data_IF_791091657147
#
_entry.id   IF_791091657147
#
_cell.length_a   1.000
_cell.length_b   1.000
_cell.length_c   1.000
_cell.angle_alpha   90.00
_cell.angle_beta   90.00
_cell.angle_gamma   90.00
#
_symmetry.space_group_name_H-M   'P 1'
#
loop_
_entity.id
_entity.type
_entity.pdbx_description
1 polymer ?
#
# COMPACT_ATOMS: atom_id res chain seq x y z
N UNK A 1 -71.49 -18.81 -23.88
CA UNK A 1 -71.13 -19.52 -23.07
C UNK A 1 -70.05 -19.12 -22.60
N UNK A 2 -70.26 -17.37 -22.39
CA UNK A 2 -69.34 -16.67 -21.98
C UNK A 2 -69.45 -15.06 -20.62
N UNK A 3 -71.58 -15.74 -19.87
CA UNK A 3 -72.01 -14.47 -19.36
C UNK A 3 -71.17 -15.02 -17.85
N UNK A 4 -70.84 -16.01 -17.48
CA UNK A 4 -69.75 -15.94 -16.49
C UNK A 4 -68.89 -15.06 -15.54
N UNK A 5 -68.13 -14.28 -16.91
CA UNK A 5 -66.92 -13.57 -16.96
C UNK A 5 -67.72 -11.91 -16.89
N UNK A 6 -68.99 -11.64 -16.69
CA UNK A 6 -69.73 -10.59 -16.62
C UNK A 6 -70.42 -10.41 -15.29
N UNK A 7 -69.91 -11.51 -14.07
CA UNK A 7 -70.44 -11.33 -12.58
C UNK A 7 -69.42 -10.69 -11.40
N UNK A 8 -69.58 -9.41 -11.22
CA UNK A 8 -69.00 -8.86 -10.72
C UNK A 8 -68.10 -9.92 -9.35
N UNK A 9 -68.48 -10.71 -8.93
CA UNK A 9 -67.97 -11.23 -7.84
C UNK A 9 -66.87 -12.47 -8.40
N UNK A 10 -66.45 -12.97 -9.97
CA UNK A 10 -65.28 -13.32 -10.27
C UNK A 10 -64.72 -12.18 -11.06
N UNK A 11 -64.54 -10.73 -11.35
CA UNK A 11 -63.72 -9.73 -11.67
C UNK A 11 -63.20 -9.64 -9.80
N UNK A 12 -63.90 -9.89 -8.69
CA UNK A 12 -63.15 -9.48 -7.62
C UNK A 12 -62.49 -10.59 -6.94
N UNK A 13 -62.59 -12.05 -7.13
CA UNK A 13 -61.87 -13.22 -7.23
C UNK A 13 -60.99 -12.79 -8.35
N UNK A 14 -60.62 -12.60 -9.49
CA UNK A 14 -59.30 -12.20 -10.38
C UNK A 14 -58.85 -11.67 -9.80
N UNK A 15 -59.13 -10.19 -9.23
CA UNK A 15 -58.24 -9.07 -8.63
C UNK A 15 -57.48 -9.61 -7.25
N UNK A 16 -58.38 -10.25 -6.23
CA UNK A 16 -57.63 -11.39 -5.33
C UNK A 16 -56.52 -12.08 -5.32
N UNK A 17 -56.83 -12.99 -6.82
CA UNK A 17 -55.98 -13.80 -7.00
C UNK A 17 -54.36 -12.74 -7.35
N UNK A 18 -54.61 -12.09 -8.58
CA UNK A 18 -53.43 -10.83 -8.80
C UNK A 18 -52.80 -10.51 -7.67
N UNK A 19 -53.56 -10.17 -6.65
CA UNK A 19 -52.84 -8.91 -5.31
C UNK A 19 -52.21 -10.28 -4.65
N UNK A 20 -52.83 -11.39 -4.54
CA UNK A 20 -52.03 -12.68 -3.62
C UNK A 20 -50.92 -13.24 -4.40
N UNK A 21 -50.84 -13.36 -5.75
CA UNK A 21 -49.46 -13.51 -6.48
C UNK A 21 -48.40 -12.38 -6.35
N UNK A 22 -48.86 -10.84 -6.45
CA UNK A 22 -47.98 -10.17 -6.56
C UNK A 22 -47.35 -10.51 -4.98
N UNK A 23 -48.14 -10.24 -3.73
CA UNK A 23 -47.13 -10.32 -2.44
C UNK A 23 -46.40 -11.78 -2.11
N UNK A 24 -46.82 -12.79 -2.50
CA UNK A 24 -46.39 -14.18 -2.85
C UNK A 24 -45.26 -13.73 -3.39
N UNK A 25 -44.78 -12.76 -4.85
CA UNK A 25 -43.67 -12.88 -5.40
C UNK A 25 -42.51 -11.92 -4.58
N UNK A 26 -43.27 -10.75 -3.77
CA UNK A 26 -42.56 -10.05 -2.98
C UNK A 26 -41.89 -10.59 -2.10
N UNK A 27 -42.87 -11.65 -1.59
CA UNK A 27 -42.02 -12.23 -0.06
C UNK A 27 -41.24 -13.09 -0.61
N UNK A 28 -41.52 -13.94 -1.85
CA UNK A 28 -40.37 -14.93 -1.73
C UNK A 28 -38.78 -13.98 -2.32
N UNK A 29 -39.21 -13.03 -2.84
CA UNK A 29 -37.91 -11.83 -3.24
C UNK A 29 -37.36 -11.82 -2.12
N UNK A 30 -38.00 -11.17 -1.29
CA UNK A 30 -37.01 -10.67 0.08
C UNK A 30 -36.46 -12.37 0.76
N UNK A 31 -37.25 -13.67 0.82
CA UNK A 31 -36.69 -14.44 1.64
C UNK A 31 -35.59 -14.89 0.86
N UNK A 32 -35.39 -14.68 -0.60
CA UNK A 32 -34.75 -15.28 -1.57
C UNK A 32 -33.20 -14.02 -1.10
N UNK A 33 -33.38 -13.08 -1.28
CA UNK A 33 -32.38 -12.21 -1.12
C UNK A 33 -31.69 -12.20 0.49
N UNK A 34 -32.42 -12.45 1.69
CA UNK A 34 -31.83 -12.66 2.98
C UNK A 34 -31.03 -14.16 3.11
N UNK A 35 -31.19 -14.90 2.18
CA UNK A 35 -30.70 -16.52 1.66
C UNK A 35 -29.30 -15.74 0.92
N UNK A 36 -29.64 -15.38 0.41
CA UNK A 36 -27.94 -14.76 -0.54
C UNK A 36 -27.10 -13.99 0.33
N UNK A 37 -27.60 -13.06 0.85
CA UNK A 37 -27.01 -12.09 2.26
C UNK A 37 -26.05 -13.11 3.21
N UNK A 38 -26.86 -13.96 3.70
CA UNK A 38 -26.29 -14.85 4.93
C UNK A 38 -25.20 -15.72 4.26
N UNK A 39 -25.16 -16.15 3.02
CA UNK A 39 -24.23 -16.98 1.99
C UNK A 39 -23.16 -16.06 1.67
N UNK A 40 -23.25 -14.58 1.43
CA UNK A 40 -22.26 -13.90 1.19
C UNK A 40 -21.59 -13.85 2.45
N UNK A 41 -22.22 -13.42 3.49
CA UNK A 41 -21.50 -12.99 4.79
C UNK A 41 -20.86 -14.21 5.25
N UNK A 42 -21.44 -15.26 5.36
CA UNK A 42 -20.54 -16.46 5.85
C UNK A 42 -19.40 -17.40 4.56
N UNK A 43 -19.34 -16.47 3.78
CA UNK A 43 -18.66 -16.95 2.86
C UNK A 43 -17.40 -15.62 3.08
N UNK A 44 -17.71 -14.63 3.45
CA UNK A 44 -16.80 -13.66 3.79
C UNK A 44 -15.65 -13.97 5.22
N UNK A 45 -17.04 -14.63 6.26
CA UNK A 45 -16.59 -14.93 7.87
C UNK A 45 -15.28 -16.15 7.39
N UNK A 46 -15.67 -16.92 6.32
CA UNK A 46 -14.73 -18.37 5.87
C UNK A 46 -13.77 -17.91 5.28
N UNK A 47 -13.43 -16.90 4.61
CA UNK A 47 -12.41 -16.81 3.84
C UNK A 47 -12.23 -14.91 4.16
N UNK A 48 -11.15 -14.44 5.24
CA UNK A 48 -11.05 -13.60 6.00
C UNK A 48 -10.10 -12.78 4.99
N UNK A 49 -8.96 -13.64 4.15
CA UNK A 49 -8.13 -13.57 3.09
C UNK A 49 -8.53 -13.01 1.90
N UNK A 50 -10.03 -13.44 1.37
CA UNK A 50 -10.49 -12.75 0.29
C UNK A 50 -10.44 -11.35 0.50
N UNK A 51 -10.58 -10.49 1.58
CA UNK A 51 -10.92 -8.90 1.51
C UNK A 51 -9.81 -8.20 1.02
N UNK A 52 -8.64 -8.58 1.33
CA UNK A 52 -7.67 -8.07 0.66
C UNK A 52 -7.08 -8.18 -0.64
N UNK A 53 -7.01 -6.99 -1.23
CA UNK A 53 -7.16 -6.59 -2.99
C UNK A 53 -5.41 -6.50 -3.07
N UNK A 54 -4.97 -7.76 -3.88
CA UNK A 54 -3.86 -7.82 -3.70
C UNK A 54 -3.24 -7.61 -5.72
N UNK A 55 -2.16 -6.77 -5.74
CA UNK A 55 -1.35 -6.45 -6.86
C UNK A 55 -0.19 -7.17 -6.78
N UNK A 56 0.03 -7.21 -8.10
CA UNK A 56 1.26 -7.35 -9.21
C UNK A 56 1.70 -6.32 -9.92
N UNK A 57 3.30 -5.87 -9.37
CA UNK A 57 3.70 -4.44 -10.00
C UNK A 57 3.07 -3.46 -10.09
N UNK A 58 3.25 -2.92 -8.35
CA UNK A 58 2.36 -2.06 -7.49
C UNK A 58 3.45 -0.59 -7.88
N UNK A 59 3.25 0.26 -8.40
CA UNK A 59 3.90 1.96 -8.38
C UNK A 59 3.40 2.31 -8.06
N UNK A 60 3.90 3.35 -6.71
CA UNK A 60 3.59 4.70 -6.39
C UNK A 60 4.44 6.02 -7.00
N UNK A 61 4.13 7.20 -7.10
CA UNK A 61 4.72 8.08 -7.35
C UNK A 61 4.53 9.64 -6.42
N UNK A 62 5.73 10.03 -6.12
CA UNK A 62 5.51 11.44 -5.19
C UNK A 62 5.88 12.34 -6.35
N UNK A 63 4.96 13.46 -6.73
CA UNK A 63 5.64 14.52 -7.79
C UNK A 63 5.28 15.90 -6.40
N UNK A 64 6.48 17.08 -6.93
CA UNK A 64 6.03 18.21 -6.49
C UNK A 64 5.51 19.29 -6.80
N UNK A 65 5.10 20.74 -6.05
CA UNK A 65 4.12 21.24 -6.53
C UNK A 65 4.26 21.59 -7.97
N UNK A 66 5.45 21.39 -8.41
CA UNK A 66 5.46 21.38 -9.48
C UNK A 66 5.66 20.66 -10.70
N UNK A 67 4.37 19.58 -10.51
CA UNK A 67 4.02 17.94 -11.19
C UNK A 67 5.43 17.54 -11.38
N UNK A 68 6.83 17.69 -11.21
CA UNK A 68 7.79 16.89 -11.48
C UNK A 68 7.79 15.85 -10.00
N UNK A 69 8.18 14.73 -10.81
CA UNK A 69 8.45 13.53 -9.75
C UNK A 69 9.32 13.66 -9.27
N UNK A 70 9.71 13.45 -8.15
CA UNK A 70 10.69 13.20 -6.67
C UNK A 70 11.03 11.86 -6.51
N UNK A 71 9.96 11.20 -6.69
CA UNK A 71 10.38 9.55 -6.07
C UNK A 71 9.66 8.66 -6.60
N UNK A 72 10.03 7.68 -7.22
CA UNK A 72 8.79 6.68 -7.81
C UNK A 72 9.03 5.21 -6.79
N UNK A 73 8.36 4.43 -6.23
CA UNK A 73 8.25 3.13 -5.60
C UNK A 73 7.71 2.33 -6.73
N UNK A 74 8.38 1.11 -6.48
CA UNK A 74 8.09 0.25 -7.68
C UNK A 74 7.81 -0.99 -6.63
N UNK A 75 7.12 -2.19 -6.59
CA UNK A 75 7.28 -3.59 -5.72
C UNK A 75 6.61 -4.31 -6.63
N UNK A 76 7.41 -6.05 -6.66
CA UNK A 76 6.71 -6.80 -7.22
C UNK A 76 5.13 -7.61 -6.57
N UNK A 77 4.93 -7.20 -5.65
CA UNK A 77 3.73 -7.38 -4.82
C UNK A 77 3.27 -6.33 -3.53
N UNK A 78 2.04 -6.29 -3.83
CA UNK A 78 1.38 -5.33 -2.90
C UNK A 78 -0.12 -5.63 -2.59
N UNK A 79 -0.66 -5.29 -1.22
CA UNK A 79 -1.93 -6.03 -0.78
C UNK A 79 -2.24 -4.86 0.55
N UNK A 80 -3.38 -4.35 -0.25
CA UNK A 80 -4.03 -3.58 0.07
C UNK A 80 -5.07 -3.90 1.74
N UNK A 81 -4.36 -3.23 2.89
CA UNK A 81 -5.09 -3.43 4.22
C UNK A 81 -6.77 -3.09 4.37
N UNK A 82 -7.39 -3.82 4.44
CA UNK A 82 -8.59 -3.35 4.15
C UNK A 82 -8.96 -2.25 4.98
N UNK A 83 -9.52 -1.67 4.89
CA UNK A 83 -10.76 0.05 5.48
C UNK A 83 -9.33 0.64 5.98
N UNK A 84 -8.09 0.55 5.50
CA UNK A 84 -6.93 0.75 5.47
C UNK A 84 -6.64 1.97 4.16
N UNK A 85 -5.66 3.08 4.32
CA UNK A 85 -5.13 3.74 2.86
C UNK A 85 -3.90 3.06 2.96
N UNK A 86 -3.18 1.80 3.33
CA UNK A 86 -2.11 1.04 3.87
C UNK A 86 -1.97 -0.25 2.52
N UNK A 87 -0.72 -0.11 2.41
CA UNK A 87 -0.24 -1.67 1.24
C UNK A 87 0.41 -1.62 1.55
N UNK A 88 0.85 -3.01 2.10
CA UNK A 88 1.86 -3.98 2.00
C UNK A 88 2.66 -4.35 1.40
N UNK A 89 3.64 -4.17 1.22
CA UNK A 89 4.70 -4.45 -0.13
C UNK A 89 5.95 -5.36 -0.06
N UNK A 90 6.01 -5.86 -1.20
CA UNK A 90 7.43 -6.90 -1.25
C UNK A 90 8.15 -6.53 -2.43
N UNK A 91 9.40 -6.51 -2.32
CA UNK A 91 10.31 -7.00 -3.37
C UNK A 91 10.38 -5.23 -3.83
N UNK A 92 10.34 -4.69 -3.07
CA UNK A 92 10.28 -3.05 -3.25
C UNK A 92 11.84 -2.38 -4.05
N UNK A 93 11.66 -1.93 -5.27
CA UNK A 93 12.78 -0.73 -5.42
C UNK A 93 12.00 0.76 -5.29
N UNK A 94 12.99 2.14 -5.14
CA UNK A 94 12.28 2.91 -4.75
C UNK A 94 13.56 3.80 -5.42
N UNK A 95 13.23 4.80 -6.31
CA UNK A 95 14.48 5.84 -6.89
C UNK A 95 13.57 7.18 -6.95
N UNK A 96 15.22 7.83 -5.87
CA UNK A 96 14.88 8.98 -5.85
C UNK A 96 15.46 10.01 -7.59
N UNK A 97 14.58 11.32 -8.13
CA UNK A 97 14.96 11.74 -8.97
C UNK A 97 15.01 13.15 -8.88
N UNK A 98 16.29 13.46 -9.66
CA UNK A 98 16.12 15.19 -9.89
C UNK A 98 16.47 15.47 -11.34
N UNK A 99 14.93 15.85 -11.74
CA UNK A 99 14.55 15.70 -13.29
C UNK A 99 14.49 14.21 -13.42
N UNK A 100 15.22 14.05 -14.77
CA UNK A 100 14.90 12.47 -15.26
C UNK A 100 16.64 11.66 -14.87
N UNK A 101 17.36 11.93 -14.03
CA UNK A 101 18.48 11.48 -13.00
C UNK A 101 18.15 10.79 -11.90
N UNK A 102 18.52 9.69 -11.91
CA UNK A 102 18.19 8.83 -10.49
C UNK A 102 19.37 9.35 -10.00
N UNK A 103 19.33 9.75 -8.83
CA UNK A 103 20.41 10.50 -7.92
C UNK A 103 20.11 9.23 -6.50
N UNK A 104 19.22 8.64 -6.19
CA UNK A 104 19.39 7.58 -5.12
C UNK A 104 18.32 6.56 -5.54
N UNK A 105 18.66 5.28 -5.07
CA UNK A 105 18.31 3.76 -5.49
C UNK A 105 18.11 3.54 -4.26
N UNK A 106 16.95 3.25 -3.46
CA UNK A 106 16.67 2.18 -2.44
C UNK A 106 16.38 0.89 -2.63
N UNK A 107 16.53 -0.68 -2.10
CA UNK A 107 15.94 -1.83 -2.19
C UNK A 107 15.40 -2.19 -0.68
N UNK A 108 14.50 -2.58 -0.73
CA UNK A 108 14.02 -3.26 0.49
C UNK A 108 13.53 -4.24 0.32
N UNK A 109 12.98 -5.96 1.02
CA UNK A 109 12.25 -7.02 0.87
C UNK A 109 11.12 -6.98 1.18
N UNK A 110 10.54 -6.10 2.11
CA UNK A 110 9.58 -5.80 2.30
C UNK A 110 9.03 -4.31 3.03
N UNK A 111 7.73 -3.76 3.04
CA UNK A 111 7.48 -2.47 3.71
C UNK A 111 5.95 -2.18 3.36
N UNK A 112 5.71 -0.97 3.78
CA UNK A 112 4.59 -0.68 3.92
C UNK A 112 4.52 0.83 3.27
N UNK A 113 3.41 1.11 2.36
CA UNK A 113 3.38 2.61 1.81
C UNK A 113 1.52 3.03 2.38
N UNK A 114 1.60 4.21 2.54
CA UNK A 114 0.44 5.32 2.34
C UNK A 114 0.12 5.68 1.52
N UNK A 115 -1.10 5.58 0.81
CA UNK A 115 -1.26 6.07 -0.60
C UNK A 115 -1.83 7.40 -0.50
N UNK A 116 -2.08 7.93 0.73
CA UNK A 116 -3.02 9.18 1.22
C UNK A 116 -2.04 10.35 1.54
N UNK A 117 -1.01 9.43 2.78
CA UNK A 117 -0.50 10.58 2.99
C UNK A 117 1.01 10.43 2.40
N UNK A 118 1.42 9.42 1.46
CA UNK A 118 2.25 9.09 1.28
C UNK A 118 3.88 8.68 1.76
N UNK A 119 3.10 8.21 3.07
CA UNK A 119 4.62 8.10 4.26
C UNK A 119 5.00 6.46 3.86
N UNK A 120 6.35 6.01 3.50
CA UNK A 120 6.60 5.03 3.43
C UNK A 120 7.06 4.67 4.27
N UNK A 121 7.46 2.98 4.34
CA UNK A 121 8.60 2.47 5.46
C UNK A 121 8.39 1.12 5.02
N UNK A 122 10.06 1.23 4.81
CA UNK A 122 10.73 -0.05 4.56
C UNK A 122 11.34 -1.13 5.21
N UNK A 123 11.15 -2.48 5.66
CA UNK A 123 12.07 -2.92 6.28
C UNK A 123 12.55 -4.34 5.86
N UNK A 124 13.77 -4.68 6.66
CA UNK A 124 14.53 -5.78 6.41
C UNK A 124 13.57 -7.28 6.36
N UNK A 125 14.30 -7.99 6.08
CA UNK A 125 12.99 -9.48 6.05
C UNK A 125 14.09 -10.69 5.27
N UNK A 126 13.65 -11.81 5.93
CA UNK A 126 14.56 -12.66 4.80
C UNK A 126 16.07 -12.77 4.75
N UNK A 127 16.76 -11.90 5.82
CA UNK A 127 18.21 -12.12 5.97
C UNK A 127 18.70 -11.05 4.46
N UNK A 128 17.55 -10.30 4.37
CA UNK A 128 18.05 -8.89 3.77
C UNK A 128 17.87 -7.37 4.36
N UNK A 129 18.80 -6.88 4.07
CA UNK A 129 18.46 -5.97 4.36
C UNK A 129 18.03 -4.44 3.85
N UNK A 130 17.87 -3.65 4.01
CA UNK A 130 17.27 -1.83 3.68
C UNK A 130 18.55 -1.72 2.72
N UNK A 131 18.70 -1.14 1.62
CA UNK A 131 19.97 -0.53 1.41
C UNK A 131 19.61 0.40 0.37
N UNK A 132 20.08 1.71 0.54
CA UNK A 132 19.95 2.69 -0.16
C UNK A 132 21.63 3.25 -0.85
N UNK A 133 21.73 3.15 -1.86
CA UNK A 133 22.40 3.66 -2.78
C UNK A 133 22.77 5.17 -3.43
N UNK A 134 23.61 6.12 -3.16
CA UNK A 134 23.58 7.26 -3.79
C UNK A 134 24.29 7.01 -5.66
N UNK A 135 24.39 8.28 -6.30
CA UNK A 135 24.22 8.02 -8.05
C UNK A 135 25.85 7.09 -7.70
N UNK A 136 26.20 6.51 -8.53
CA UNK A 136 27.35 5.81 -9.50
C UNK A 136 28.14 5.04 -8.03
N UNK A 137 27.33 4.41 -7.18
CA UNK A 137 27.58 4.40 -6.05
C UNK A 137 28.63 4.89 -5.23
N UNK A 138 28.49 5.94 -4.87
CA UNK A 138 29.27 7.04 -4.36
C UNK A 138 28.94 7.38 -2.54
N UNK A 139 27.27 6.92 -2.31
CA UNK A 139 26.96 6.67 -1.19
C UNK A 139 26.32 4.95 -1.26
N UNK A 140 26.57 4.81 0.27
CA UNK A 140 25.87 3.53 0.44
C UNK A 140 25.32 3.61 2.10
N UNK A 141 23.79 3.07 2.13
CA UNK A 141 23.42 3.45 2.96
C UNK A 141 22.55 1.91 3.89
N UNK A 142 22.86 1.24 4.93
CA UNK A 142 22.53 -0.03 5.00
C UNK A 142 21.99 0.02 6.43
N UNK A 143 20.58 -0.77 7.09
CA UNK A 143 20.00 -0.62 7.95
C UNK A 143 18.68 -0.88 8.07
N UNK A 144 18.01 -1.67 8.99
CA UNK A 144 17.36 -3.23 9.39
C UNK A 144 15.56 -1.93 9.25
N UNK A 145 15.59 -0.87 9.31
CA UNK A 145 14.12 -0.09 9.11
C UNK A 145 14.31 1.57 8.61
N UNK A 146 14.25 1.42 7.80
CA UNK A 146 13.44 3.05 6.75
C UNK A 146 12.08 3.22 6.75
N UNK A 147 11.77 4.76 7.68
CA UNK A 147 10.59 5.51 7.93
C UNK A 147 11.00 6.88 6.93
N UNK A 148 10.18 7.03 5.44
CA UNK A 148 10.46 8.25 4.72
C UNK A 148 8.91 9.27 5.06
N UNK A 149 9.49 10.22 5.33
CA UNK A 149 8.57 11.13 5.47
C UNK A 149 8.32 12.44 4.13
N UNK A 150 7.47 13.22 4.74
CA UNK A 150 6.89 14.10 3.80
C UNK A 150 8.42 14.69 3.83
N UNK A 151 8.76 15.82 2.10
CA UNK A 151 9.94 16.09 2.14
C UNK A 151 10.94 15.65 1.84
N UNK A 152 10.99 14.31 1.49
CA UNK A 152 12.31 13.22 1.56
C UNK A 152 13.08 12.84 3.02
N UNK A 153 12.40 13.40 4.06
CA UNK A 153 12.81 13.22 5.20
C UNK A 153 13.18 11.89 6.11
N UNK A 154 13.81 11.15 6.50
CA UNK A 154 14.18 9.83 6.61
C UNK A 154 14.36 9.63 7.77
N UNK A 155 14.17 8.65 8.67
CA UNK A 155 14.79 7.85 9.84
C UNK A 155 15.33 6.71 9.27
N UNK A 156 16.07 6.64 9.67
CA UNK A 156 16.78 4.55 9.92
C UNK A 156 17.30 4.54 10.80
N UNK A 157 16.68 3.09 11.56
CA UNK A 157 16.63 2.65 12.95
C UNK A 157 17.28 0.81 12.42
N UNK A 158 17.68 0.38 13.57
CA UNK A 158 18.10 -0.97 13.39
C UNK A 158 19.69 -1.56 13.43
N UNK A 159 20.30 -0.42 13.18
CA UNK A 159 21.84 -0.63 13.06
C UNK A 159 22.56 -0.03 11.74
N UNK A 160 22.57 1.42 11.71
CA UNK A 160 23.17 2.47 10.54
C UNK A 160 24.16 1.85 10.40
N UNK A 161 24.66 1.42 8.94
CA UNK A 161 26.00 1.62 8.46
C UNK A 161 25.99 2.35 6.77
N UNK A 162 26.71 3.70 6.94
CA UNK A 162 26.91 4.77 5.85
C UNK A 162 28.36 4.12 5.73
N UNK A 163 28.68 4.71 4.39
CA UNK A 163 29.92 4.83 3.47
C UNK A 163 29.62 5.90 2.58
N UNK A 164 30.48 6.75 2.88
CA UNK A 164 30.26 7.52 1.65
C UNK A 164 31.95 7.79 1.01
N UNK A 165 32.41 7.74 -0.16
CA UNK A 165 33.68 7.89 -0.46
C UNK A 165 34.89 6.80 0.17
N UNK A 166 35.78 7.60 1.33
CA UNK A 166 36.70 6.72 1.99
C UNK A 166 36.02 7.19 3.47
N UNK A 167 35.18 7.35 3.76
CA UNK A 167 34.61 7.44 5.21
C UNK A 167 33.50 6.42 5.14
N UNK A 168 33.56 5.94 6.49
CA UNK A 168 32.04 4.74 6.70
C UNK A 168 32.14 4.68 8.30
N UNK A 169 30.94 5.20 8.39
CA UNK A 169 30.13 5.66 9.68
C UNK A 169 29.26 4.75 10.10
N UNK A 170 28.95 4.21 11.31
CA UNK A 170 28.31 3.21 11.89
C UNK A 170 27.67 4.07 13.19
N UNK A 171 25.82 3.55 13.62
CA UNK A 171 25.29 4.51 14.53
C UNK A 171 24.00 3.07 14.56
N UNK A 172 23.44 3.33 15.40
CA UNK A 172 22.38 3.02 15.93
C UNK A 172 21.10 3.28 15.04
N UNK A 173 20.69 4.65 14.96
CA UNK A 173 19.87 5.32 14.05
C UNK A 173 20.71 6.34 13.53
N UNK A 174 20.06 6.82 12.37
CA UNK A 174 19.86 8.07 11.47
C UNK A 174 19.18 8.63 11.15
N UNK A 175 19.00 10.17 11.37
CA UNK A 175 18.18 10.71 10.04
C UNK A 175 18.45 12.26 9.13
N UNK A 176 17.73 12.54 8.73
CA UNK A 176 18.22 13.38 7.34
C UNK A 176 17.43 13.52 6.25
N UNK A 177 17.64 13.68 4.93
CA UNK A 177 16.99 14.37 3.85
C UNK A 177 17.54 13.81 2.72
N UNK A 178 16.60 12.98 1.64
CA UNK A 178 17.08 12.30 0.40
C UNK A 178 16.87 13.91 -0.34
N UNK A 179 17.98 14.44 -0.59
CA UNK A 179 18.26 15.65 -1.43
C UNK A 179 18.94 15.64 -2.41
N UNK A 180 18.96 16.49 -3.86
CA UNK A 180 19.18 16.58 -5.56
C UNK A 180 20.54 15.67 -5.51
N UNK A 181 21.29 16.07 -4.01
CA UNK A 181 22.88 15.28 -4.73
C UNK A 181 23.03 14.50 -4.41
N UNK A 182 22.46 14.07 -2.91
CA UNK A 182 22.63 12.98 -2.44
C UNK A 182 21.87 12.68 -0.90
N UNK A 183 22.52 12.52 0.32
CA UNK A 183 22.35 12.45 1.63
C UNK A 183 22.21 13.94 2.23
N UNK A 184 21.58 14.81 2.84
CA UNK A 184 21.29 15.92 3.53
C UNK A 184 21.34 15.60 4.31
N UNK A 185 21.34 16.74 5.23
CA UNK A 185 21.38 17.74 6.67
C UNK A 185 21.03 15.59 7.89
N UNK A 186 22.24 15.26 7.39
CA UNK A 186 22.74 13.49 8.07
C UNK A 186 22.99 14.16 9.64
N UNK A 187 22.52 13.01 10.52
CA UNK A 187 23.02 12.86 11.79
C UNK A 187 22.84 11.36 12.30
N UNK A 188 23.98 10.93 12.34
CA UNK A 188 24.07 9.44 13.21
C UNK A 188 24.01 9.62 14.46
N UNK A 189 23.46 9.08 15.16
CA UNK A 189 23.19 8.84 16.71
C UNK A 189 23.20 7.51 17.66
N UNK A 190 23.83 7.64 18.04
CA UNK A 190 24.33 6.53 19.55
C UNK A 190 25.27 5.35 18.98
N UNK A 191 26.02 4.81 19.87
CA UNK A 191 27.21 4.27 19.47
C UNK A 191 27.92 4.44 18.02
N UNK A 192 28.30 5.66 18.05
CA UNK A 192 28.82 6.12 16.52
C UNK A 192 30.26 5.89 16.24
N UNK A 193 30.83 4.98 15.13
CA UNK A 193 31.70 5.00 15.03
C UNK A 193 32.13 5.56 13.80
N UNK A 194 33.43 6.49 13.22
CA UNK A 194 33.63 6.44 12.26
C UNK A 194 35.52 6.38 11.67
N UNK A 195 35.32 5.93 10.52
CA UNK A 195 36.59 5.19 10.15
C UNK A 195 36.62 6.20 9.16
N UNK A 196 37.92 6.41 8.71
CA UNK A 196 38.55 7.79 7.14
C UNK A 196 39.52 6.85 6.83
N UNK A 197 39.64 5.88 5.90
CA UNK A 197 40.82 5.30 5.16
C UNK A 197 41.75 6.85 4.47
N UNK A 198 42.81 6.67 4.86
CA UNK A 198 43.83 7.40 4.11
C UNK A 198 44.01 6.51 2.67
N UNK A 199 43.93 8.06 1.63
CA UNK A 199 44.59 7.34 0.44
C UNK A 199 45.70 6.86 0.68
#
# INVERSE_FOLDING_TARGET
MFDFLKTDWFKLVLALSILGGIVGLLYYAQWSATIEEAKFKAQREANPTASNIAFTNYELKEVDDANKVRWILNAKTGTLIKDSKDVNLSGISMKFLDGDQVKMMISAPVGRANTETRRVELCSGQGQRVVAEGEAGKSRMDMEKLELEKKNQFKATGGVNIAMGVAKVTGNYATGRFGKKDLEDLKIIGNTHAIIASQ
#
